data_IF_792684246080
#
_entry.id   IF_792684246080
#
_cell.length_a   1.000
_cell.length_b   1.000
_cell.length_c   1.000
_cell.angle_alpha   90.00
_cell.angle_beta   90.00
_cell.angle_gamma   90.00
#
_symmetry.space_group_name_H-M   'P 1'
#
loop_
_entity.id
_entity.type
_entity.pdbx_description
1 polymer ?
#
# COMPACT_ATOMS: atom_id res chain seq x y z
N UNK A 1 8.81 -45.63 -28.54
CA UNK A 1 8.44 -44.57 -29.73
C UNK A 1 8.95 -42.80 -28.57
N UNK A 2 10.31 -42.56 -28.70
CA UNK A 2 10.39 -41.55 -28.49
C UNK A 2 10.61 -40.44 -29.63
N UNK A 3 10.04 -39.35 -28.93
CA UNK A 3 9.34 -37.96 -29.87
C UNK A 3 10.36 -36.64 -29.56
N UNK A 4 11.11 -36.73 -29.30
CA UNK A 4 11.89 -35.04 -29.19
C UNK A 4 11.56 -33.84 -30.01
N UNK A 5 11.21 -32.91 -29.48
CA UNK A 5 10.94 -31.55 -30.57
C UNK A 5 12.48 -30.40 -29.71
N UNK A 6 12.59 -29.86 -30.46
CA UNK A 6 13.24 -29.08 -30.40
C UNK A 6 12.93 -27.67 -30.51
N UNK A 7 14.13 -26.67 -29.89
CA UNK A 7 13.87 -25.50 -29.23
C UNK A 7 13.35 -24.01 -29.74
N UNK A 8 13.19 -23.42 -29.30
CA UNK A 8 13.51 -22.20 -29.92
C UNK A 8 14.03 -21.00 -28.57
N UNK A 9 14.98 -20.66 -29.50
CA UNK A 9 15.70 -19.45 -28.58
C UNK A 9 15.67 -18.20 -29.09
N UNK A 10 15.10 -16.92 -28.04
CA UNK A 10 15.26 -15.35 -28.92
C UNK A 10 15.26 -14.62 -27.83
N UNK A 11 16.81 -14.29 -28.48
CA UNK A 11 17.64 -12.76 -27.60
C UNK A 11 17.02 -11.26 -27.66
N UNK A 12 17.10 -10.80 -26.57
CA UNK A 12 17.50 -10.05 -26.71
C UNK A 12 17.21 -8.20 -26.91
N UNK A 13 16.42 -7.24 -26.48
CA UNK A 13 16.40 -6.39 -26.70
C UNK A 13 16.67 -5.39 -25.64
N UNK A 14 17.29 -4.69 -25.27
CA UNK A 14 18.13 -3.29 -23.79
C UNK A 14 17.33 -2.69 -24.68
N UNK A 15 16.68 -1.80 -23.64
CA UNK A 15 16.08 0.11 -23.98
C UNK A 15 16.52 0.21 -22.41
N UNK A 16 17.40 1.15 -22.42
CA UNK A 16 17.95 2.25 -21.74
C UNK A 16 17.09 3.65 -21.21
N UNK A 17 17.28 3.67 -20.09
CA UNK A 17 17.43 4.75 -19.45
C UNK A 17 16.04 5.46 -18.64
N UNK A 18 16.19 5.51 -17.18
CA UNK A 18 15.43 6.74 -16.63
C UNK A 18 16.23 6.87 -15.20
N UNK A 19 16.79 7.77 -14.74
CA UNK A 19 17.88 7.77 -13.93
C UNK A 19 16.87 9.06 -13.22
N UNK A 20 16.14 8.69 -12.21
CA UNK A 20 15.35 9.29 -10.99
C UNK A 20 14.82 8.41 -10.09
N UNK A 21 16.08 8.20 -8.78
CA UNK A 21 16.38 9.13 -7.48
C UNK A 21 17.50 8.35 -7.47
N UNK A 22 18.93 9.00 -7.59
CA UNK A 22 19.91 9.13 -6.43
C UNK A 22 19.97 9.96 -5.65
N UNK A 23 19.25 10.23 -4.37
CA UNK A 23 19.66 10.48 -2.93
C UNK A 23 18.91 10.08 -1.87
N UNK A 24 18.71 9.30 -1.18
CA UNK A 24 18.63 8.86 -0.13
C UNK A 24 20.10 8.11 0.47
N UNK A 25 20.59 9.13 0.92
CA UNK A 25 21.58 8.85 2.24
C UNK A 25 23.20 9.89 1.86
N UNK A 26 23.45 10.88 3.07
CA UNK A 26 24.15 11.52 3.36
C UNK A 26 24.01 13.27 3.38
N UNK A 27 23.23 13.83 3.96
CA UNK A 27 23.12 15.34 3.95
C UNK A 27 23.29 15.51 5.40
N UNK A 28 24.24 15.43 6.12
CA UNK A 28 24.98 16.70 6.70
C UNK A 28 24.73 17.84 7.05
N UNK A 29 25.32 18.05 8.52
CA UNK A 29 24.98 19.14 9.62
C UNK A 29 25.47 20.55 9.19
N UNK A 30 23.62 21.33 9.93
CA UNK A 30 23.82 22.78 9.87
C UNK A 30 23.60 23.22 11.25
N UNK A 31 23.99 23.65 12.08
CA UNK A 31 24.89 24.28 12.94
C UNK A 31 23.53 25.72 12.29
N UNK A 32 22.74 26.19 13.29
CA UNK A 32 21.84 27.44 12.94
C UNK A 32 21.46 27.91 14.13
N UNK A 33 22.19 28.94 14.90
CA UNK A 33 21.95 29.15 16.28
C UNK A 33 20.09 30.14 16.04
N UNK A 34 19.73 30.17 17.13
CA UNK A 34 18.24 30.88 17.14
C UNK A 34 18.58 32.55 17.41
N UNK A 35 17.92 33.37 16.97
CA UNK A 35 18.04 34.55 17.03
C UNK A 35 16.85 35.37 17.11
N UNK A 36 16.43 35.90 17.90
CA UNK A 36 15.22 37.45 17.76
C UNK A 36 14.15 37.20 17.81
N UNK A 37 13.47 37.40 18.19
CA UNK A 37 12.09 37.81 18.81
C UNK A 37 11.85 38.99 18.17
N UNK A 38 10.87 39.25 17.42
CA UNK A 38 10.11 40.76 17.57
C UNK A 38 8.69 41.02 17.49
N UNK A 39 8.20 41.43 18.59
CA UNK A 39 6.41 41.58 18.71
C UNK A 39 6.27 42.66 17.74
N UNK A 40 5.01 42.50 16.77
CA UNK A 40 4.51 43.75 16.16
C UNK A 40 3.12 43.26 16.37
N UNK A 41 2.17 44.10 16.88
CA UNK A 41 0.78 44.26 17.64
C UNK A 41 0.96 45.46 16.22
N UNK A 42 -0.02 44.74 15.49
CA UNK A 42 -1.22 46.21 14.34
C UNK A 42 -2.86 45.64 14.78
N UNK A 43 -3.10 46.30 14.91
CA UNK A 43 -4.60 46.48 14.96
C UNK A 43 -5.36 47.17 13.68
N UNK A 44 -6.76 46.79 13.41
CA UNK A 44 -8.05 47.49 12.71
C UNK A 44 -8.45 47.18 11.60
N UNK A 45 -9.50 46.59 11.76
CA UNK A 45 -10.96 46.59 11.26
C UNK A 45 -11.28 45.14 9.81
N UNK A 46 -12.25 45.30 9.69
CA UNK A 46 -13.34 43.93 9.10
C UNK A 46 -13.64 44.29 7.91
N UNK A 47 -13.50 44.11 6.73
CA UNK A 47 -14.33 43.72 5.22
C UNK A 47 -15.05 42.96 4.95
N UNK A 48 -15.99 42.37 4.76
CA UNK A 48 -16.99 41.32 3.72
C UNK A 48 -16.33 40.98 2.31
N UNK A 49 -15.59 40.19 2.14
CA UNK A 49 -16.02 39.22 0.88
C UNK A 49 -15.86 37.79 0.84
N UNK A 50 -16.61 36.68 0.46
CA UNK A 50 -16.31 35.64 -0.23
C UNK A 50 -15.54 34.76 0.35
N UNK A 51 -15.98 33.22 0.72
CA UNK A 51 -15.12 32.38 1.10
C UNK A 51 -14.58 31.71 -0.59
N UNK A 52 -13.25 32.15 -1.00
CA UNK A 52 -12.53 31.64 -1.56
C UNK A 52 -11.81 30.55 -1.08
N UNK A 53 -12.22 29.37 -0.90
CA UNK A 53 -11.25 28.19 -0.76
C UNK A 53 -9.73 28.17 -1.50
N UNK A 54 -9.12 29.16 -1.36
CA UNK A 54 -7.88 28.86 -1.36
C UNK A 54 -7.10 27.82 -0.61
N UNK A 55 -7.13 26.88 -1.05
CA UNK A 55 -5.93 25.32 -0.47
C UNK A 55 -5.13 25.97 -0.94
N UNK A 56 -3.81 26.56 -0.24
CA UNK A 56 -2.72 26.67 -0.59
C UNK A 56 -1.75 26.03 0.37
N UNK A 57 -1.45 25.03 -0.79
CA UNK A 57 -0.13 24.14 -0.39
C UNK A 57 1.01 24.53 -0.22
N UNK A 58 0.26 25.37 1.12
CA UNK A 58 2.32 25.75 1.93
C UNK A 58 2.82 24.82 2.51
N UNK A 59 4.39 25.20 1.52
CA UNK A 59 5.34 24.14 1.84
C UNK A 59 5.51 23.61 3.63
N UNK A 60 5.60 22.90 3.60
CA UNK A 60 6.23 22.51 5.52
C UNK A 60 7.22 22.94 5.40
N UNK A 61 7.38 23.89 6.57
CA UNK A 61 8.74 23.71 6.94
C UNK A 61 9.21 21.93 7.61
N UNK A 62 10.97 22.33 7.84
CA UNK A 62 11.80 21.75 7.78
C UNK A 62 11.38 20.30 9.14
N UNK A 63 10.94 21.29 10.05
CA UNK A 63 10.47 20.42 11.63
C UNK A 63 9.31 19.47 11.35
N UNK A 64 8.01 19.91 10.36
CA UNK A 64 7.14 19.45 10.34
C UNK A 64 6.96 17.95 9.13
N UNK A 65 8.51 18.42 8.66
CA UNK A 65 8.63 17.51 7.64
C UNK A 65 9.40 16.46 8.51
N UNK A 66 9.84 16.79 9.28
CA UNK A 66 10.71 15.60 10.33
C UNK A 66 9.67 14.84 11.24
N UNK A 67 8.40 15.75 11.49
CA UNK A 67 7.94 14.85 12.39
C UNK A 67 7.02 13.83 11.80
N UNK A 68 6.51 14.39 10.17
CA UNK A 68 5.60 13.98 9.46
C UNK A 68 6.49 12.54 9.07
N UNK A 69 7.43 12.44 8.82
CA UNK A 69 8.78 11.26 9.12
C UNK A 69 8.33 10.52 10.22
N UNK A 70 8.74 10.73 10.97
CA UNK A 70 9.04 9.92 12.21
C UNK A 70 7.52 9.43 12.49
N UNK A 71 6.31 9.89 12.28
CA UNK A 71 5.14 9.29 12.45
C UNK A 71 4.83 8.46 11.33
N UNK A 72 4.98 8.65 9.98
CA UNK A 72 5.46 7.71 9.41
C UNK A 72 5.97 6.33 9.95
N UNK A 73 7.32 6.76 10.40
CA UNK A 73 8.14 5.74 10.37
C UNK A 73 7.75 4.67 11.55
N UNK A 74 6.88 5.40 12.76
CA UNK A 74 5.99 4.63 13.49
C UNK A 74 5.24 3.71 13.04
N UNK A 75 4.35 4.02 12.66
CA UNK A 75 3.06 3.72 11.89
C UNK A 75 3.51 2.53 11.33
N UNK A 76 4.24 2.36 10.25
CA UNK A 76 4.75 1.62 9.28
C UNK A 76 5.46 0.58 10.34
N UNK A 77 6.53 0.78 11.03
CA UNK A 77 7.34 0.25 12.05
C UNK A 77 5.85 -1.01 13.07
N UNK A 78 5.08 -0.51 13.53
CA UNK A 78 3.73 -0.98 14.56
C UNK A 78 2.89 -1.76 13.57
N UNK A 79 2.98 -1.49 12.57
CA UNK A 79 2.29 -2.47 11.27
C UNK A 79 2.95 -3.43 10.92
N UNK A 80 4.56 -3.81 10.83
CA UNK A 80 5.37 -4.44 10.24
C UNK A 80 5.62 -5.76 11.59
N UNK A 81 5.50 -5.20 12.80
CA UNK A 81 5.71 -5.98 14.18
C UNK A 81 4.48 -6.88 14.17
N UNK A 82 3.20 -6.12 13.94
CA UNK A 82 1.95 -6.80 14.04
C UNK A 82 1.86 -7.78 12.79
N UNK A 83 2.26 -7.80 11.55
CA UNK A 83 2.15 -8.76 10.37
C UNK A 83 3.28 -9.51 10.57
N UNK A 84 4.06 -9.12 10.82
CA UNK A 84 5.50 -10.25 11.73
C UNK A 84 5.00 -11.48 12.58
N UNK A 85 4.20 -11.01 13.56
CA UNK A 85 3.49 -11.60 14.71
C UNK A 85 2.04 -12.85 13.86
N UNK A 86 1.82 -12.31 12.88
CA UNK A 86 0.09 -12.62 12.02
C UNK A 86 -0.44 -11.57 12.42
N UNK A 87 -1.27 -10.93 11.33
CA UNK A 87 -2.52 -10.42 11.80
C UNK A 87 -4.06 -11.37 11.37
N UNK A 88 -4.87 -11.56 12.04
CA UNK A 88 -6.44 -12.31 12.01
C UNK A 88 -6.94 -11.41 9.99
N UNK A 89 -7.39 -12.05 9.80
CA UNK A 89 -8.06 -11.51 8.90
C UNK A 89 -9.38 -12.71 8.01
N UNK A 90 -10.11 -11.93 6.99
CA UNK A 90 -10.83 -13.33 6.57
C UNK A 90 -10.87 -13.06 4.96
N UNK A 91 -9.99 -14.30 3.94
CA UNK A 91 -9.97 -14.30 2.52
C UNK A 91 -11.48 -14.43 2.27
N UNK A 92 -11.92 -13.97 1.08
CA UNK A 92 -12.84 -14.28 0.35
C UNK A 92 -13.11 -14.69 -0.76
N UNK A 93 -13.33 -16.18 -1.15
CA UNK A 93 -13.51 -16.81 -2.26
C UNK A 93 -14.83 -16.28 -3.36
N UNK A 94 -14.04 -15.66 -4.26
CA UNK A 94 -15.45 -15.04 -5.48
C UNK A 94 -16.16 -16.14 -5.97
N UNK A 95 -15.45 -17.38 -6.23
CA UNK A 95 -16.51 -18.57 -6.56
C UNK A 95 -17.01 -19.04 -5.44
N UNK A 96 -17.29 -19.37 -4.36
CA UNK A 96 -17.62 -20.37 -4.00
C UNK A 96 -18.77 -19.30 -2.75
N UNK A 97 -18.02 -17.98 -2.67
CA UNK A 97 -18.62 -16.46 -2.00
C UNK A 97 -18.80 -16.85 -0.55
N UNK A 98 -17.84 -17.66 -0.40
CA UNK A 98 -17.21 -18.13 1.27
C UNK A 98 -16.54 -17.18 2.31
N UNK A 99 -16.42 -16.71 3.21
CA UNK A 99 -15.48 -16.05 3.80
C UNK A 99 -14.41 -17.18 4.88
N UNK A 100 -13.09 -17.09 4.49
CA UNK A 100 -12.36 -18.47 4.99
C UNK A 100 -11.81 -17.47 6.30
N UNK A 101 -11.76 -17.74 7.32
CA UNK A 101 -11.08 -17.01 8.49
C UNK A 101 -9.24 -17.58 8.33
N UNK A 102 -8.16 -16.82 8.37
CA UNK A 102 -7.00 -16.62 8.31
C UNK A 102 -6.21 -16.21 9.34
N UNK A 103 -5.26 -15.76 8.87
CA UNK A 103 -4.18 -15.19 9.28
C UNK A 103 -3.29 -14.66 8.37
N UNK A 104 -3.03 -13.36 7.80
CA UNK A 104 -1.70 -12.51 6.78
C UNK A 104 -0.71 -12.64 7.86
N UNK A 105 0.64 -12.88 7.21
CA UNK A 105 1.85 -12.59 8.06
C UNK A 105 2.99 -11.86 6.65
N UNK A 106 3.92 -10.71 7.18
CA UNK A 106 4.93 -10.45 6.44
C UNK A 106 6.16 -11.57 7.17
N UNK A 107 6.96 -11.75 6.31
CA UNK A 107 8.38 -11.93 6.59
C UNK A 107 9.60 -11.63 7.72
N UNK A 108 10.34 -11.95 8.34
CA UNK A 108 11.11 -10.71 9.31
C UNK A 108 12.01 -9.64 8.27
N UNK A 109 12.09 -10.34 6.78
CA UNK A 109 12.61 -9.21 6.27
C UNK A 109 12.35 -8.05 5.51
N UNK A 110 10.48 -8.25 5.82
CA UNK A 110 9.30 -7.66 5.22
C UNK A 110 9.86 -7.64 3.19
N UNK A 111 9.84 -8.90 2.70
CA UNK A 111 10.15 -8.66 1.77
C UNK A 111 9.16 -9.75 0.93
N UNK A 112 8.11 -10.56 1.73
CA UNK A 112 7.32 -11.77 1.42
C UNK A 112 5.90 -11.42 1.94
N UNK A 113 4.68 -11.11 1.53
CA UNK A 113 3.29 -11.20 2.62
C UNK A 113 2.91 -12.74 1.65
N UNK A 114 2.61 -13.54 3.06
CA UNK A 114 1.23 -14.82 3.34
C UNK A 114 0.53 -14.93 3.91
N UNK A 115 -0.62 -15.69 3.02
CA UNK A 115 -1.61 -15.80 4.13
C UNK A 115 -2.20 -17.44 4.70
N UNK A 116 -2.45 -17.57 5.38
CA UNK A 116 -2.42 -18.54 6.00
C UNK A 116 -3.76 -19.00 6.33
N UNK A 117 -4.77 -20.36 6.56
CA UNK A 117 -5.81 -20.85 6.66
C UNK A 117 -5.38 -22.09 7.70
N UNK A 118 -6.62 -22.66 8.04
CA UNK A 118 -6.51 -24.20 9.35
C UNK A 118 -5.91 -24.99 9.00
N UNK A 119 -5.78 -24.88 7.22
CA UNK A 119 -5.28 -26.08 6.36
C UNK A 119 -3.75 -26.10 6.29
N UNK A 120 -3.57 -24.35 6.12
CA UNK A 120 -2.16 -24.63 5.56
C UNK A 120 -1.83 -23.23 5.02
N UNK A 121 -0.58 -23.05 4.44
CA UNK A 121 -0.45 -21.69 3.44
C UNK A 121 -0.83 -21.89 2.00
N UNK A 122 -1.81 -21.02 1.58
CA UNK A 122 -2.56 -21.08 0.11
C UNK A 122 -1.94 -19.78 -0.48
N UNK A 123 -1.95 -18.69 -0.03
CA UNK A 123 -1.19 -17.56 -0.72
C UNK A 123 0.32 -17.21 -0.45
N UNK A 124 1.03 -17.06 -1.49
CA UNK A 124 2.27 -16.29 -0.69
C UNK A 124 3.18 -16.06 -2.03
N UNK A 125 3.53 -14.63 -1.84
CA UNK A 125 4.15 -13.54 -3.19
C UNK A 125 4.89 -12.77 -2.24
N UNK A 126 6.18 -12.46 -3.51
CA UNK A 126 7.42 -11.29 -2.73
C UNK A 126 6.54 -9.85 -2.53
N UNK A 127 6.61 -8.87 -1.94
CA UNK A 127 6.09 -7.61 -1.89
C UNK A 127 6.26 -6.89 -3.23
N UNK A 128 7.70 -6.89 -3.51
CA UNK A 128 8.27 -6.51 -4.52
C UNK A 128 7.55 -6.98 -6.35
N UNK A 129 6.58 -7.76 -6.12
CA UNK A 129 5.39 -8.24 -7.17
C UNK A 129 4.26 -7.58 -6.55
N UNK A 130 3.95 -7.05 -5.23
CA UNK A 130 2.64 -6.26 -5.41
C UNK A 130 2.48 -5.24 -6.68
N UNK A 131 1.23 -5.45 -7.11
CA UNK A 131 1.13 -3.87 -7.85
C UNK A 131 0.47 -3.12 -7.75
N UNK A 132 -0.90 -3.71 -6.97
CA UNK A 132 -1.44 -2.40 -6.05
C UNK A 132 -2.26 -3.16 -4.90
N UNK A 133 -2.95 -2.10 -4.27
CA UNK A 133 -3.62 -2.68 -3.10
C UNK A 133 -4.85 -1.14 -3.25
N UNK A 134 -6.57 -1.86 -3.34
CA UNK A 134 -7.63 -0.98 -3.39
C UNK A 134 -8.33 -1.42 -1.69
N UNK A 135 -9.18 -0.71 -1.33
CA UNK A 135 -10.75 -0.56 -0.52
C UNK A 135 -11.54 -0.66 -1.89
N UNK A 136 -12.88 -1.11 -0.93
CA UNK A 136 -14.09 -1.35 -2.23
C UNK A 136 -14.56 0.20 -2.85
N UNK A 137 -14.17 1.63 -2.46
CA UNK A 137 -14.80 2.71 -3.32
C UNK A 137 -13.74 3.05 -3.91
N UNK A 138 -12.26 2.45 -4.33
CA UNK A 138 -11.15 2.63 -4.98
C UNK A 138 -11.27 1.54 -5.84
N UNK A 139 -11.55 0.26 -5.85
CA UNK A 139 -12.16 -0.36 -6.61
C UNK A 139 -13.30 -0.15 -7.69
N UNK A 140 -14.45 0.45 -7.46
CA UNK A 140 -15.29 0.92 -7.82
C UNK A 140 -15.27 2.18 -8.82
N UNK A 141 -13.97 3.00 -8.35
CA UNK A 141 -13.76 4.10 -9.05
C UNK A 141 -12.36 3.88 -10.39
N UNK A 142 -12.02 2.91 -9.92
CA UNK A 142 -11.07 2.25 -11.39
C UNK A 142 -11.82 1.43 -12.46
N UNK A 143 -11.63 2.07 -13.62
CA UNK A 143 -12.19 1.00 -14.83
C UNK A 143 -11.79 -0.25 -14.99
N UNK A 144 -10.43 -0.33 -14.86
CA UNK A 144 -10.11 -1.82 -14.65
C UNK A 144 -10.63 -2.85 -13.57
N UNK A 145 -11.17 -2.67 -12.78
CA UNK A 145 -11.53 -3.23 -11.49
C UNK A 145 -13.02 -3.24 -10.90
N UNK A 146 -13.46 -1.87 -11.67
CA UNK A 146 -14.87 -1.90 -11.25
C UNK A 146 -15.96 -2.97 -11.34
N UNK A 147 -15.65 -3.83 -12.54
CA UNK A 147 -16.85 -5.34 -13.02
C UNK A 147 -16.32 -5.98 -11.54
N UNK A 148 -14.88 -5.88 -11.13
CA UNK A 148 -14.76 -6.98 -9.82
C UNK A 148 -15.65 -6.32 -8.46
N UNK A 149 -16.11 -5.34 -8.22
CA UNK A 149 -17.00 -5.01 -7.50
C UNK A 149 -18.47 -4.87 -7.80
N UNK A 150 -18.67 -5.46 -8.76
CA UNK A 150 -19.91 -5.84 -9.22
C UNK A 150 -20.37 -7.62 -9.05
N UNK A 151 -18.96 -8.31 -8.44
CA UNK A 151 -19.15 -9.44 -7.98
C UNK A 151 -20.32 -9.99 -7.18
N UNK A 152 -21.27 -11.07 -6.97
CA UNK A 152 -21.91 -10.74 -6.17
C UNK A 152 -21.42 -11.56 -4.98
N UNK A 153 -20.44 -12.14 -4.64
CA UNK A 153 -19.43 -12.40 -3.53
C UNK A 153 -19.25 -11.05 -2.81
N UNK A 154 -18.91 -9.94 -3.69
CA UNK A 154 -18.79 -8.66 -3.45
C UNK A 154 -19.87 -7.79 -2.33
N UNK A 155 -20.64 -8.01 -3.84
CA UNK A 155 -22.11 -7.30 -3.47
C UNK A 155 -22.96 -7.43 -2.23
N UNK A 156 -23.06 -8.77 -2.25
CA UNK A 156 -23.36 -9.45 -0.96
C UNK A 156 -23.12 -9.19 0.37
N UNK A 157 -21.92 -9.08 0.66
CA UNK A 157 -21.20 -8.42 1.75
C UNK A 157 -22.39 -7.05 2.33
N UNK A 158 -22.50 -7.16 3.88
CA UNK A 158 -22.92 -6.45 5.02
C UNK A 158 -22.04 -4.88 4.46
N UNK A 159 -22.86 -4.09 5.20
CA UNK A 159 -21.64 -2.40 5.28
C UNK A 159 -20.90 -2.74 6.10
N UNK A 160 -20.27 -3.44 7.17
CA UNK A 160 -19.19 -3.56 7.67
C UNK A 160 -17.65 -4.31 6.79
N UNK A 161 -18.47 -5.42 6.69
CA UNK A 161 -17.38 -6.49 5.67
C UNK A 161 -16.99 -5.77 4.83
N UNK A 162 -17.91 -4.84 3.74
CA UNK A 162 -17.70 -4.00 2.65
C UNK A 162 -16.73 -2.85 3.10
N UNK A 163 -17.07 -2.21 4.23
CA UNK A 163 -15.85 -1.16 5.09
C UNK A 163 -14.54 -1.97 5.51
N UNK A 164 -14.39 -3.19 5.11
CA UNK A 164 -12.87 -3.74 5.59
C UNK A 164 -12.41 -4.70 4.45
N UNK A 165 -13.13 -4.29 3.26
CA UNK A 165 -12.51 -5.39 2.32
C UNK A 165 -11.72 -4.29 1.62
N UNK A 166 -10.38 -5.43 1.46
CA UNK A 166 -9.35 -5.14 0.43
C UNK A 166 -9.40 -6.20 -0.05
N UNK A 167 -8.51 -5.43 -2.19
CA UNK A 167 -7.91 -6.41 -3.29
C UNK A 167 -6.37 -6.33 -3.02
N UNK A 168 -5.92 -7.05 -2.98
CA UNK A 168 -4.64 -7.61 -3.67
C UNK A 168 -4.29 -7.59 -5.03
N UNK A 169 -3.52 -6.64 -5.72
CA UNK A 169 -3.47 -7.14 -7.07
C UNK A 169 -1.61 -7.59 -7.09
N UNK A 170 -1.23 -8.91 -8.06
CA UNK A 170 -0.17 -8.96 -7.63
C UNK A 170 0.65 -9.88 -8.74
N UNK A 171 2.02 -10.01 -9.17
CA UNK A 171 2.41 -11.11 -10.64
C UNK A 171 3.01 -12.10 -9.23
N UNK A 172 2.67 -12.90 -9.94
CA UNK A 172 3.21 -14.31 -9.46
C UNK A 172 4.53 -14.47 -10.26
N UNK A 173 5.39 -15.32 -9.79
CA UNK A 173 6.98 -15.35 -10.02
C UNK A 173 6.95 -16.85 -11.51
N UNK A 174 6.24 -16.54 -12.43
CA UNK A 174 5.91 -17.49 -13.55
C UNK A 174 5.06 -17.26 -14.49
N UNK A 175 4.12 -15.94 -14.17
CA UNK A 175 2.75 -15.75 -14.95
C UNK A 175 2.35 -14.61 -15.29
N UNK A 176 2.07 -14.24 -16.43
CA UNK A 176 2.42 -13.35 -17.31
C UNK A 176 0.66 -12.22 -16.17
N UNK A 177 0.11 -13.30 -16.28
CA UNK A 177 -1.05 -12.60 -15.36
C UNK A 177 -1.34 -12.04 -14.23
N UNK A 178 -1.85 -11.13 -14.00
CA UNK A 178 -2.26 -10.53 -12.30
C UNK A 178 -3.43 -11.41 -11.72
N UNK A 179 -2.63 -11.82 -10.38
CA UNK A 179 -3.25 -12.45 -9.07
C UNK A 179 -4.24 -11.20 -8.90
N UNK A 180 -5.23 -12.13 -8.09
CA UNK A 180 -5.61 -10.81 -7.36
C UNK A 180 -6.37 -11.47 -5.61
N UNK A 181 -6.06 -11.56 -4.42
CA UNK A 181 -6.72 -11.87 -3.59
C UNK A 181 -7.66 -10.61 -3.07
N UNK A 182 -8.52 -11.47 -2.11
CA UNK A 182 -9.72 -10.70 -1.13
C UNK A 182 -9.58 -10.78 -0.14
N UNK A 183 -9.63 -9.65 0.98
CA UNK A 183 -9.49 -9.83 1.82
C UNK A 183 -9.93 -8.85 3.15
N UNK A 184 -10.54 -9.59 3.88
CA UNK A 184 -11.16 -8.94 5.16
C UNK A 184 -10.46 -8.56 6.04
N UNK A 185 -9.88 -7.33 6.45
CA UNK A 185 -9.36 -7.23 7.81
C UNK A 185 -10.25 -7.17 8.78
N UNK A 186 -9.75 -7.21 10.13
CA UNK A 186 -10.59 -6.92 11.18
C UNK A 186 -10.14 -6.01 11.60
N UNK A 187 -11.01 -4.76 12.66
CA UNK A 187 -10.90 -3.27 12.85
C UNK A 187 -11.37 -2.63 12.08
N UNK A 188 -11.70 -2.91 11.15
CA UNK A 188 -12.68 -1.66 9.98
C UNK A 188 -12.05 -1.14 9.47
N UNK A 189 -12.78 -0.07 9.18
CA UNK A 189 -12.48 1.49 8.43
C UNK A 189 -11.08 1.82 8.40
N UNK A 190 -10.50 2.05 9.86
CA UNK A 190 -9.05 2.35 10.04
C UNK A 190 -8.20 1.55 9.78
N UNK A 191 -8.43 0.18 10.19
CA UNK A 191 -7.43 -0.87 10.44
C UNK A 191 -7.33 -1.36 8.77
N UNK A 192 -8.13 -1.18 8.01
CA UNK A 192 -8.50 -1.41 6.27
C UNK A 192 -7.16 -0.57 5.86
N UNK A 193 -7.46 0.53 6.05
CA UNK A 193 -6.60 1.89 5.63
C UNK A 193 -5.18 2.02 5.88
N UNK A 194 -4.91 1.72 6.80
CA UNK A 194 -3.58 1.50 7.50
C UNK A 194 -2.74 0.62 7.42
N UNK A 195 -3.69 -0.99 6.74
CA UNK A 195 -3.25 -2.22 6.00
C UNK A 195 -2.85 -1.58 4.82
N UNK A 196 -3.65 -1.12 3.71
CA UNK A 196 -3.35 -0.93 2.42
C UNK A 196 -2.26 0.24 2.41
N UNK A 197 -1.99 1.68 3.23
CA UNK A 197 -1.21 2.79 3.44
C UNK A 197 0.59 2.30 3.64
N UNK A 198 0.67 1.37 4.56
CA UNK A 198 1.44 0.14 5.19
C UNK A 198 2.00 -0.83 4.18
N UNK A 199 1.22 -1.60 3.85
CA UNK A 199 1.65 -2.44 2.43
C UNK A 199 2.24 -1.89 1.43
N UNK A 200 1.56 -0.84 0.47
CA UNK A 200 1.65 0.26 -0.57
C UNK A 200 3.27 0.45 -0.44
N UNK A 201 3.58 1.36 0.68
CA UNK A 201 5.08 1.72 1.45
C UNK A 201 6.04 0.60 1.61
N UNK A 202 5.92 -0.73 2.00
CA UNK A 202 6.53 -1.74 1.92
C UNK A 202 6.86 -2.59 0.78
N UNK A 203 5.56 -2.53 0.17
CA UNK A 203 6.05 -3.00 -1.77
C UNK A 203 7.39 -1.98 -1.98
N UNK A 204 6.91 -0.83 -2.56
CA UNK A 204 7.78 0.06 -2.60
C UNK A 204 9.18 0.29 -2.32
N UNK A 205 9.35 -0.28 -1.27
CA UNK A 205 10.99 0.00 -0.61
C UNK A 205 11.54 -1.74 -0.60
N UNK A 206 10.58 -2.64 -0.97
CA UNK A 206 11.03 -3.97 -1.60
C UNK A 206 11.16 -4.13 -2.90
N UNK A 207 10.92 -2.69 -4.08
CA UNK A 207 11.36 -3.03 -5.22
C UNK A 207 12.17 -1.98 -5.44
N UNK A 208 12.45 -0.93 -4.32
CA UNK A 208 13.59 0.01 -4.69
C UNK A 208 14.99 -0.71 -4.08
N UNK A 209 14.97 -2.05 -3.53
CA UNK A 209 16.53 -2.47 -3.08
C UNK A 209 16.66 -3.87 -3.57
N UNK A 210 16.79 -3.43 -5.15
CA UNK A 210 17.17 -4.63 -6.00
C UNK A 210 18.55 -3.80 -6.71
#
# INVERSE_FOLDING_TARGET
MASRVPGSSSSSSSSSSSSYWKQMALFSCCNCDPAAEEETQTQVQPCEDEPQDVCEDLPLTAEQKQKEKERLQALVKSFARAAVAGCPCAFLDLATKRQIPGRYFLDRSLTSFKLLFADGVQHSFPLKALHEAYSLPALQANESTAALAQNPAVRCLDTAAKNCLVMLEYCDSGAPQLNRLFLLEEGGVEQRDRFITCLKVLALYAQSTT
#
